data_IF_988147142986
#
_entry.id   IF_988147142986
#
_cell.length_a   1.000
_cell.length_b   1.000
_cell.length_c   1.000
_cell.angle_alpha   90.00
_cell.angle_beta   90.00
_cell.angle_gamma   90.00
#
_symmetry.space_group_name_H-M   'P 1'
#
loop_
_entity.id
_entity.type
_entity.pdbx_description
1 polymer ?
#
# COMPACT_ATOMS: atom_id res chain seq x y z
N UNK A 1 14.20 -8.65 15.21
CA UNK A 1 13.47 -8.27 13.98
C UNK A 1 12.74 -7.25 13.81
N UNK A 2 11.72 -6.94 14.70
CA UNK A 2 10.67 -6.17 14.62
C UNK A 2 11.52 -4.50 14.48
N UNK A 3 12.46 -4.75 15.70
CA UNK A 3 12.64 -3.12 15.48
C UNK A 3 14.06 -2.72 14.32
N UNK A 4 14.53 -3.84 13.72
CA UNK A 4 15.45 -4.21 12.70
C UNK A 4 14.43 -3.03 11.69
N UNK A 5 13.04 -4.19 11.29
CA UNK A 5 12.12 -3.53 10.27
C UNK A 5 11.34 -1.72 10.46
N UNK A 6 11.20 -1.40 12.03
CA UNK A 6 10.78 -0.09 11.89
C UNK A 6 11.92 0.38 11.62
N UNK A 7 13.13 0.41 11.69
CA UNK A 7 14.23 1.35 11.96
C UNK A 7 14.60 1.72 9.91
N UNK A 8 14.04 0.87 9.33
CA UNK A 8 15.06 1.71 8.08
C UNK A 8 14.16 2.62 7.64
N UNK A 9 15.29 2.76 6.57
CA UNK A 9 15.17 4.55 6.17
C UNK A 9 13.57 4.85 5.44
N UNK A 10 13.16 3.71 4.59
CA UNK A 10 12.51 4.05 4.27
C UNK A 10 11.34 4.78 4.86
N UNK A 11 10.59 4.09 5.87
CA UNK A 11 10.00 4.72 6.62
C UNK A 11 10.18 6.23 7.83
N UNK A 12 11.07 6.92 7.27
CA UNK A 12 11.63 8.33 7.64
C UNK A 12 11.72 9.11 6.70
N UNK A 13 11.28 8.49 5.67
CA UNK A 13 11.05 9.77 4.12
C UNK A 13 10.21 10.28 3.86
N UNK A 14 10.14 11.61 3.49
CA UNK A 14 9.17 12.07 3.12
C UNK A 14 8.36 11.64 2.25
N UNK A 15 6.72 12.10 1.74
CA UNK A 15 6.42 11.62 0.48
C UNK A 15 6.56 12.65 -0.64
N UNK A 16 6.59 12.64 -1.85
CA UNK A 16 6.28 11.30 -2.40
C UNK A 16 7.38 10.40 -2.52
N UNK A 17 6.96 8.82 -1.86
CA UNK A 17 7.79 7.64 -2.30
C UNK A 17 6.95 6.55 -2.43
N UNK A 18 7.48 5.83 -2.83
CA UNK A 18 7.21 4.36 -3.58
C UNK A 18 7.87 3.45 -2.95
N UNK A 19 7.39 1.87 -2.69
CA UNK A 19 8.17 1.00 -2.65
C UNK A 19 8.04 -0.34 -3.77
N UNK A 20 9.25 -0.61 -4.68
CA UNK A 20 8.84 -2.23 -5.13
C UNK A 20 9.48 -2.91 -4.49
N UNK A 21 9.34 -3.98 -5.23
CA UNK A 21 9.76 -5.61 -5.36
C UNK A 21 11.12 -5.50 -4.62
N UNK A 22 12.04 -4.38 -5.98
CA UNK A 22 13.40 -4.92 -5.81
C UNK A 22 14.25 -4.03 -4.44
N UNK A 23 13.45 -2.86 -3.84
CA UNK A 23 13.53 -2.95 -2.19
C UNK A 23 13.63 -3.59 -1.52
N UNK A 24 12.27 -4.57 -1.35
CA UNK A 24 12.08 -5.61 -0.66
C UNK A 24 12.99 -6.58 -0.95
N UNK A 25 13.79 -7.18 -1.74
CA UNK A 25 14.58 -8.31 -2.19
C UNK A 25 15.68 -7.65 -1.30
N UNK A 26 16.58 -6.31 -1.98
CA UNK A 26 17.59 -6.17 -1.15
C UNK A 26 17.54 -5.43 0.47
N UNK A 27 16.53 -5.26 0.79
CA UNK A 27 16.71 -4.43 2.31
C UNK A 27 16.00 -6.10 3.31
N UNK A 28 15.06 -6.80 3.22
CA UNK A 28 14.54 -7.32 3.53
C UNK A 28 15.05 -9.02 3.73
N UNK A 29 15.06 -9.40 2.55
CA UNK A 29 16.50 -10.52 2.39
C UNK A 29 17.62 -10.39 3.26
N UNK A 30 18.17 -9.16 3.20
CA UNK A 30 19.27 -8.57 4.34
C UNK A 30 19.16 -8.78 5.32
N UNK A 31 18.04 -8.29 5.70
CA UNK A 31 17.84 -8.60 7.13
C UNK A 31 17.57 -10.08 8.10
N UNK A 32 16.87 -10.64 7.33
CA UNK A 32 16.62 -11.87 7.36
C UNK A 32 17.51 -13.04 7.08
N UNK A 33 18.80 -12.34 6.72
CA UNK A 33 19.88 -13.43 7.04
C UNK A 33 20.02 -13.79 8.81
N UNK A 34 20.16 -12.36 9.32
CA UNK A 34 20.38 -12.54 10.70
C UNK A 34 19.21 -13.37 11.98
N UNK A 35 18.27 -13.68 11.46
CA UNK A 35 17.07 -14.51 11.81
C UNK A 35 16.80 -15.56 11.09
N UNK A 36 17.31 -16.24 10.68
CA UNK A 36 17.32 -17.96 10.20
C UNK A 36 17.08 -18.88 10.73
N UNK A 37 17.04 -18.65 12.43
CA UNK A 37 16.71 -20.09 13.54
C UNK A 37 15.53 -19.76 14.08
N UNK A 38 14.82 -18.29 14.00
CA UNK A 38 13.58 -18.02 14.24
C UNK A 38 12.15 -18.68 13.23
N UNK A 39 11.77 -19.57 14.23
CA UNK A 39 10.67 -20.53 13.36
C UNK A 39 9.88 -19.61 12.53
N UNK A 40 9.12 -20.02 11.41
CA UNK A 40 8.26 -18.98 10.15
C UNK A 40 7.04 -18.78 11.17
N UNK A 41 6.68 -19.27 11.85
CA UNK A 41 5.44 -18.97 12.25
C UNK A 41 5.56 -17.43 13.02
N UNK A 42 6.76 -17.14 13.84
CA UNK A 42 7.01 -16.28 14.38
C UNK A 42 7.81 -14.56 13.56
N UNK A 43 8.12 -15.23 12.64
CA UNK A 43 8.69 -14.59 11.52
C UNK A 43 6.91 -13.36 11.11
N UNK A 44 6.49 -14.63 10.53
CA UNK A 44 5.56 -14.39 9.75
C UNK A 44 4.39 -13.21 10.73
N UNK A 45 4.57 -14.02 12.38
CA UNK A 45 3.58 -12.76 13.63
C UNK A 45 4.26 -11.41 13.36
N UNK A 46 5.59 -11.43 13.21
CA UNK A 46 6.32 -10.44 13.18
C UNK A 46 6.40 -8.99 12.16
N UNK A 47 5.95 -9.76 11.02
CA UNK A 47 5.83 -9.21 9.77
C UNK A 47 4.35 -8.53 9.80
N UNK A 48 3.59 -9.74 9.92
CA UNK A 48 2.20 -8.69 10.23
C UNK A 48 1.85 -7.58 11.35
N UNK A 49 2.06 -8.11 12.16
CA UNK A 49 2.72 -6.76 13.31
C UNK A 49 3.31 -5.56 13.19
N UNK A 50 4.49 -5.60 12.03
CA UNK A 50 5.27 -4.45 11.61
C UNK A 50 4.20 -3.66 10.49
N UNK A 51 3.72 -4.67 9.54
CA UNK A 51 2.53 -3.99 8.49
C UNK A 51 1.58 -3.62 9.16
N UNK A 52 0.66 -3.87 10.67
CA UNK A 52 -0.59 -3.33 10.98
C UNK A 52 0.32 -2.03 11.45
N UNK A 53 1.17 -2.04 12.01
CA UNK A 53 1.23 -0.78 13.15
C UNK A 53 1.81 0.70 11.79
N UNK A 54 2.78 -0.06 10.65
CA UNK A 54 3.20 0.83 9.63
C UNK A 54 1.84 1.64 8.96
N UNK A 55 0.95 0.79 8.72
CA UNK A 55 -0.61 0.98 8.18
C UNK A 55 -1.26 2.28 9.01
N UNK A 56 -1.63 1.24 10.26
CA UNK A 56 -2.39 2.08 11.09
C UNK A 56 -1.62 3.61 11.83
N UNK A 57 -0.27 3.66 11.37
CA UNK A 57 0.10 5.11 11.82
C UNK A 57 0.11 5.89 10.66
N UNK A 58 -0.14 5.65 9.58
CA UNK A 58 -0.68 6.25 8.32
C UNK A 58 -2.32 6.62 8.06
N UNK A 59 -2.87 5.97 8.25
CA UNK A 59 -4.39 5.96 8.71
C UNK A 59 -4.62 7.57 9.35
N UNK A 60 -4.01 7.65 10.30
CA UNK A 60 -4.51 9.19 10.93
C UNK A 60 -5.41 9.39 11.48
N UNK A 61 -6.21 10.18 11.86
CA UNK A 61 -7.31 10.43 13.08
C UNK A 61 -8.58 10.97 11.38
N UNK A 62 -9.12 9.81 11.04
CA UNK A 62 -10.02 9.35 10.10
C UNK A 62 -11.10 8.77 10.47
N UNK A 63 -12.48 9.55 10.73
CA UNK A 63 -13.36 8.69 10.79
C UNK A 63 -13.68 7.37 10.28
N UNK A 64 -13.63 7.00 9.36
CA UNK A 64 -14.03 5.84 8.27
C UNK A 64 -12.33 5.52 7.54
N UNK A 65 -12.16 4.28 7.03
CA UNK A 65 -10.93 3.97 6.18
C UNK A 65 -11.28 2.88 5.68
N UNK A 66 -11.37 2.76 4.38
CA UNK A 66 -11.35 1.59 3.36
C UNK A 66 -10.28 0.71 3.08
N UNK A 67 -10.01 -0.69 3.45
CA UNK A 67 -9.31 -1.24 3.25
C UNK A 67 -9.66 -2.02 1.75
N UNK A 68 -8.55 -1.95 0.83
CA UNK A 68 -9.09 -2.78 -0.21
C UNK A 68 -7.97 -3.29 -0.96
N UNK A 69 -7.89 -4.21 -1.58
CA UNK A 69 -6.34 -4.86 -2.21
C UNK A 69 -6.42 -6.57 -1.76
N UNK A 70 -5.81 -7.22 -1.98
CA UNK A 70 -5.50 -9.03 -1.58
C UNK A 70 -5.25 -8.94 0.05
N UNK A 71 -4.80 -7.58 0.53
CA UNK A 71 -4.17 -7.88 1.86
C UNK A 71 -6.03 -7.99 2.98
N UNK A 72 -6.58 -7.25 1.89
CA UNK A 72 -8.02 -7.38 2.85
C UNK A 72 -8.70 -8.87 2.62
N UNK A 73 -8.17 -9.61 2.50
CA UNK A 73 -8.54 -10.98 2.69
C UNK A 73 -7.82 -11.57 3.82
N UNK A 74 -6.59 -11.25 4.47
CA UNK A 74 -5.98 -11.66 5.85
C UNK A 74 -6.77 -10.99 6.78
N UNK A 75 -7.79 -11.91 6.96
CA UNK A 75 -7.90 -11.33 8.42
C UNK A 75 -7.35 -11.19 9.74
N UNK A 76 -6.53 -12.01 10.01
CA UNK A 76 -5.43 -11.63 10.73
C UNK A 76 -4.62 -10.37 11.20
N UNK A 77 -4.40 -9.90 9.77
CA UNK A 77 -3.91 -8.47 9.47
C UNK A 77 -4.51 -7.23 10.15
N UNK A 78 -6.04 -7.70 9.11
CA UNK A 78 -7.09 -6.83 9.80
C UNK A 78 -7.59 -6.30 11.06
N UNK A 79 -7.24 -7.78 11.90
CA UNK A 79 -7.75 -7.45 13.10
C UNK A 79 -6.75 -6.81 13.61
N UNK A 80 -5.62 -6.61 13.30
CA UNK A 80 -4.16 -5.80 13.99
C UNK A 80 -4.01 -4.38 13.99
N UNK A 81 -4.55 -4.16 12.69
CA UNK A 81 -4.72 -3.17 12.75
C UNK A 81 -6.32 -2.12 12.72
N UNK A 82 -7.30 -2.81 13.33
CA UNK A 82 -8.14 -2.52 14.08
C UNK A 82 -7.73 -1.95 15.14
N UNK A 83 -7.17 -3.34 15.88
CA UNK A 83 -6.79 -2.89 16.81
C UNK A 83 -5.49 -1.80 17.67
N UNK A 84 -4.83 -1.14 16.26
CA UNK A 84 -4.13 0.10 16.48
C UNK A 84 -4.51 1.47 15.99
N UNK A 85 -5.97 1.47 15.55
CA UNK A 85 -6.68 2.47 15.12
C UNK A 85 -7.84 2.56 15.45
N UNK A 86 -8.50 4.04 16.42
CA UNK A 86 -9.83 4.07 16.45
C UNK A 86 -10.50 4.50 15.08
N UNK A 87 -9.75 4.47 14.20
CA UNK A 87 -10.73 4.88 12.86
C UNK A 87 -11.68 3.41 12.66
N UNK A 88 -12.99 3.99 12.29
CA UNK A 88 -13.32 2.66 11.42
C UNK A 88 -13.29 2.09 10.20
N UNK A 89 -12.80 0.82 10.48
CA UNK A 89 -12.03 0.10 9.35
C UNK A 89 -13.37 -0.39 8.22
N UNK A 90 -13.24 -0.30 7.01
CA UNK A 90 -14.41 -0.84 5.99
C UNK A 90 -13.62 -1.84 5.19
N UNK A 91 -14.11 -2.85 5.20
CA UNK A 91 -13.77 -3.45 4.17
C UNK A 91 -14.75 -3.48 2.89
N UNK A 92 -14.72 -3.36 1.45
CA UNK A 92 -15.75 -3.80 0.64
C UNK A 92 -15.74 -4.75 0.19
N UNK A 93 -17.16 -4.68 -0.83
CA UNK A 93 -17.30 -6.40 -1.20
C UNK A 93 -16.45 -6.93 -2.19
N UNK A 94 -16.01 -8.21 -2.27
CA UNK A 94 -15.46 -8.80 -3.09
C UNK A 94 -14.99 -8.31 -4.37
N UNK A 95 -15.95 -8.15 -5.24
CA UNK A 95 -16.31 -7.52 -6.58
C UNK A 95 -14.91 -6.31 -6.63
N UNK A 96 -15.22 -5.37 -5.46
CA UNK A 96 -14.85 -3.99 -5.72
C UNK A 96 -13.37 -4.40 -5.48
N UNK A 97 -13.12 -5.43 -4.34
CA UNK A 97 -11.60 -5.96 -4.60
C UNK A 97 -10.76 -5.92 -5.61
N UNK A 98 -11.74 -7.29 -5.85
CA UNK A 98 -10.92 -8.34 -7.40
C UNK A 98 -10.56 -7.32 -8.81
N UNK A 99 -12.03 -6.21 -8.69
CA UNK A 99 -11.72 -5.60 -9.59
C UNK A 99 -11.71 -3.79 -9.83
N UNK A 100 -11.07 -3.77 -8.71
CA UNK A 100 -10.72 -2.65 -8.54
C UNK A 100 -9.83 -1.79 -9.28
N UNK A 101 -8.73 -2.33 -9.73
CA UNK A 101 -7.81 -1.70 -10.90
C UNK A 101 -8.53 -1.66 -12.09
N UNK A 102 -9.22 -3.11 -12.46
CA UNK A 102 -10.13 -2.76 -14.04
C UNK A 102 -10.85 -1.12 -13.83
N UNK A 103 -11.71 -0.91 -12.36
CA UNK A 103 -12.60 -0.24 -12.58
C UNK A 103 -11.57 1.63 -12.60
N UNK A 104 -10.91 1.35 -11.83
CA UNK A 104 -9.45 2.64 -11.97
C UNK A 104 -9.19 2.55 -13.74
N UNK A 105 -8.38 1.91 -13.87
CA UNK A 105 -8.14 2.10 -15.41
C UNK A 105 -9.10 2.26 -16.41
N UNK A 106 -10.41 1.95 -16.32
CA UNK A 106 -11.58 2.48 -17.40
C UNK A 106 -11.76 3.96 -16.68
N UNK A 107 -11.54 4.55 -15.53
CA UNK A 107 -11.70 5.85 -15.46
C UNK A 107 -10.72 6.66 -15.68
N UNK A 108 -9.73 6.07 -15.36
CA UNK A 108 -7.92 6.75 -16.46
C UNK A 108 -8.94 6.87 -17.79
N UNK A 109 -9.07 5.83 -18.18
CA UNK A 109 -9.27 5.85 -19.85
C UNK A 109 -10.07 6.48 -20.28
N UNK A 110 -11.31 6.99 -19.32
CA UNK A 110 -12.34 8.02 -20.01
C UNK A 110 -11.77 9.57 -19.61
N UNK A 111 -11.00 9.34 -18.73
CA UNK A 111 -9.98 10.77 -18.62
C UNK A 111 -9.34 10.97 -19.47
N UNK A 112 -8.90 10.52 -19.62
CA UNK A 112 -7.96 10.55 -21.41
C UNK A 112 -8.61 11.07 -22.56
N UNK A 113 -9.43 10.48 -22.14
CA UNK A 113 -10.67 10.62 -24.05
C UNK A 113 -11.59 12.06 -23.59
N UNK A 114 -11.83 12.29 -22.25
CA UNK A 114 -12.00 13.90 -22.32
C UNK A 114 -11.27 14.61 -22.25
N UNK A 115 -9.57 14.37 -22.45
CA UNK A 115 -8.90 15.63 -22.35
C UNK A 115 -8.76 15.89 -20.94
N UNK A 116 -8.66 15.07 -20.01
CA UNK A 116 -9.10 15.90 -18.46
C UNK A 116 -7.67 15.23 -18.06
N UNK A 117 -6.95 15.80 -17.22
CA UNK A 117 -6.11 15.74 -16.06
C UNK A 117 -5.94 14.04 -15.54
N UNK A 118 -5.50 13.51 -15.89
CA UNK A 118 -5.21 11.93 -14.91
C UNK A 118 -4.30 11.25 -14.31
N UNK A 119 -3.21 12.47 -14.45
CA UNK A 119 -1.70 12.54 -13.78
C UNK A 119 -1.11 14.14 -13.11
N UNK A 120 -1.45 13.70 -11.41
CA UNK A 120 -1.42 14.79 -10.78
C UNK A 120 0.37 14.91 -10.33
N UNK A 121 1.07 16.01 -10.03
CA UNK A 121 1.82 16.40 -9.02
C UNK A 121 2.03 15.79 -8.20
N UNK A 122 1.25 16.27 -7.11
CA UNK A 122 0.89 15.90 -5.96
C UNK A 122 1.47 14.42 -5.54
N UNK A 123 0.46 13.66 -6.13
CA UNK A 123 0.86 11.76 -6.37
C UNK A 123 2.34 11.25 -6.79
N UNK A 124 2.41 11.83 -8.07
CA UNK A 124 3.52 11.53 -8.73
C UNK A 124 4.73 11.94 -8.94
N UNK A 125 5.14 13.26 -8.60
CA UNK A 125 5.82 14.12 -8.18
C UNK A 125 6.55 14.52 -9.72
N UNK A 126 5.37 14.68 -10.85
CA UNK A 126 5.82 15.47 -12.05
C UNK A 126 5.42 16.92 -11.80
N UNK A 127 6.38 17.58 -12.86
CA UNK A 127 6.06 18.63 -12.27
C UNK A 127 5.24 19.80 -12.86
N UNK A 128 4.37 19.12 -13.49
CA UNK A 128 2.71 19.81 -13.49
C UNK A 128 1.32 18.59 -13.50
N UNK A 129 0.48 18.85 -13.25
CA UNK A 129 -0.58 18.56 -13.93
C UNK A 129 -1.00 18.20 -15.18
N UNK A 130 -1.12 16.74 -15.87
CA UNK A 130 -1.50 16.56 -17.33
C UNK A 130 -2.10 15.60 -17.39
N UNK A 131 -2.73 15.29 -18.52
CA UNK A 131 -3.38 14.35 -19.84
C UNK A 131 -2.46 12.85 -20.21
N UNK A 132 -2.40 11.73 -19.33
CA UNK A 132 -1.39 11.01 -20.02
C UNK A 132 -2.36 9.51 -20.51
N UNK A 133 -1.29 8.59 -21.26
CA UNK A 133 -2.04 8.02 -21.86
C UNK A 133 -1.78 8.47 -23.55
N UNK A 134 -1.91 7.17 -24.59
CA UNK A 134 -1.75 6.80 -25.79
C UNK A 134 -3.17 6.89 -26.17
N UNK A 135 -3.91 7.30 -27.15
CA UNK A 135 -4.70 6.53 -27.75
C UNK A 135 -4.71 6.11 -29.31
N UNK A 136 -4.55 4.96 -30.52
CA UNK A 136 -4.43 4.55 -30.68
C UNK A 136 -5.83 4.07 -31.40
N UNK A 137 -5.90 5.17 -32.89
CA UNK A 137 -7.22 4.62 -33.70
C UNK A 137 -7.20 3.47 -34.76
N UNK A 138 -7.78 2.91 -34.75
CA UNK A 138 -7.69 1.45 -35.76
C UNK A 138 -7.25 1.86 -37.34
#
# INVERSE_FOLDING_TARGET
LYNHLQGLNYYKQNPPKSLGVEWVNIQIHSILKDFQDIPIKDLMNTFSNHFAFQIAKNIGDHDEVLLTGGGAYNDYLIEKIKNLTNSKISIPDPKIIEYKEALIFSFLGLLRVLEINNCYSSVTGAKINHCSGKIYNP
#
